data_IF_603534704437
#
_entry.id   IF_603534704437
#
_cell.length_a   1.000
_cell.length_b   1.000
_cell.length_c   1.000
_cell.angle_alpha   90.00
_cell.angle_beta   90.00
_cell.angle_gamma   90.00
#
_symmetry.space_group_name_H-M   'P 1'
#
loop_
_entity.id
_entity.type
_entity.pdbx_description
1 polymer ?
#
# COMPACT_ATOMS: atom_id res chain seq x y z
N UNK A 1 -13.63 -11.91 20.43
CA UNK A 1 -12.07 -11.21 20.74
C UNK A 1 -12.23 -10.64 22.22
N UNK A 2 -10.82 -11.35 22.73
CA UNK A 2 -10.60 -10.74 23.64
C UNK A 2 -9.63 -9.76 24.15
N UNK A 3 -10.24 -8.82 25.28
CA UNK A 3 -9.61 -8.37 25.70
C UNK A 3 -7.72 -7.69 25.57
N UNK A 4 -7.46 -9.34 25.64
CA UNK A 4 -6.00 -9.22 25.37
C UNK A 4 -5.31 -9.42 24.32
N UNK A 5 -6.23 -9.48 22.87
CA UNK A 5 -5.44 -9.23 21.45
C UNK A 5 -6.29 -8.14 21.06
N UNK A 6 -6.92 -7.63 21.59
CA UNK A 6 -7.38 -5.92 21.47
C UNK A 6 -6.18 -4.77 22.11
N UNK A 7 -5.49 -5.62 22.97
CA UNK A 7 -4.20 -4.65 23.54
C UNK A 7 -2.78 -5.15 22.55
N UNK A 8 -2.90 -5.95 22.67
CA UNK A 8 -1.78 -6.61 21.59
C UNK A 8 -2.07 -5.80 20.09
N UNK A 9 -3.11 -6.03 19.67
CA UNK A 9 -3.44 -5.51 18.51
C UNK A 9 -2.72 -3.63 18.50
N UNK A 10 -3.61 -2.88 19.94
CA UNK A 10 -2.73 -1.52 19.58
C UNK A 10 -1.26 -1.57 19.76
N UNK A 11 -0.92 -2.11 20.34
CA UNK A 11 0.63 -1.73 20.54
C UNK A 11 1.56 -2.01 19.21
N UNK A 12 1.09 -2.84 19.04
CA UNK A 12 1.96 -3.47 17.43
C UNK A 12 1.48 -1.95 16.18
N UNK A 13 -0.31 -1.75 16.42
CA UNK A 13 -0.36 -0.09 15.57
C UNK A 13 0.21 0.71 16.07
N UNK A 14 0.86 1.34 17.53
CA UNK A 14 1.13 2.26 17.73
C UNK A 14 2.66 2.37 17.27
N UNK A 15 3.22 0.75 16.92
CA UNK A 15 4.47 0.91 16.59
C UNK A 15 4.82 0.97 15.46
N UNK A 16 3.91 0.88 14.29
CA UNK A 16 3.55 0.57 13.11
C UNK A 16 3.78 2.67 12.54
N UNK A 17 2.81 2.91 13.45
CA UNK A 17 2.51 4.84 13.41
C UNK A 17 3.55 5.37 13.99
N UNK A 18 4.74 4.72 14.89
CA UNK A 18 6.05 5.56 15.25
C UNK A 18 6.41 5.34 14.19
N UNK A 19 6.90 3.92 13.41
CA UNK A 19 7.78 3.88 12.80
C UNK A 19 7.53 4.51 11.06
N UNK A 20 6.77 4.45 10.66
CA UNK A 20 6.12 5.20 9.58
C UNK A 20 6.46 7.09 9.43
N UNK A 21 6.30 7.39 10.85
CA UNK A 21 6.66 8.81 11.21
C UNK A 21 7.69 8.83 11.20
N UNK A 22 8.66 8.37 11.77
CA UNK A 22 10.14 8.09 12.07
C UNK A 22 11.09 8.05 10.47
N UNK A 23 10.15 6.56 9.56
CA UNK A 23 10.69 6.70 8.26
C UNK A 23 10.73 7.92 6.97
N UNK A 24 9.46 8.75 7.71
CA UNK A 24 8.60 9.66 6.35
C UNK A 24 9.70 10.92 6.47
N UNK A 25 10.12 10.98 8.01
CA UNK A 25 10.52 12.36 8.46
C UNK A 25 12.44 12.15 8.37
N UNK A 26 12.99 11.06 8.70
CA UNK A 26 14.59 10.83 8.93
C UNK A 26 14.76 9.70 7.41
N UNK A 27 14.02 8.77 7.24
CA UNK A 27 14.72 8.02 6.41
C UNK A 27 14.46 6.13 7.48
N UNK A 28 14.85 5.38 6.47
CA UNK A 28 14.65 4.09 6.89
C UNK A 28 16.28 3.97 8.01
N UNK A 29 17.65 4.36 6.84
CA UNK A 29 18.96 3.79 7.52
C UNK A 29 18.96 4.87 8.69
N UNK A 30 18.51 6.26 9.22
CA UNK A 30 18.50 6.44 10.00
C UNK A 30 17.87 6.81 11.15
N UNK A 31 16.68 5.28 10.70
CA UNK A 31 15.81 5.01 12.04
C UNK A 31 16.17 4.42 12.59
N UNK A 32 16.31 3.72 14.57
CA UNK A 32 17.00 2.69 14.77
C UNK A 32 15.50 2.48 15.55
N UNK A 33 15.64 0.81 15.89
CA UNK A 33 14.47 0.09 16.60
C UNK A 33 14.28 1.35 18.33
N UNK A 34 15.38 1.95 18.63
CA UNK A 34 15.36 2.44 19.79
C UNK A 34 14.19 4.09 20.12
N UNK A 35 14.78 4.24 18.68
CA UNK A 35 13.57 5.54 18.27
C UNK A 35 12.63 5.34 17.98
N UNK A 36 12.10 3.94 17.40
CA UNK A 36 10.74 3.57 17.08
C UNK A 36 9.93 2.87 18.54
N UNK A 37 10.45 2.34 18.95
CA UNK A 37 10.15 2.08 20.48
C UNK A 37 9.85 3.22 21.58
N UNK A 38 10.83 4.14 21.81
CA UNK A 38 10.88 5.09 22.01
C UNK A 38 9.60 6.39 21.76
N UNK A 39 9.46 6.56 20.19
CA UNK A 39 8.04 7.24 19.74
C UNK A 39 6.96 6.50 20.40
N UNK A 40 6.64 5.18 20.19
CA UNK A 40 5.55 4.51 20.42
C UNK A 40 5.56 4.54 22.59
N UNK A 41 5.80 5.19 22.65
CA UNK A 41 6.52 5.23 24.61
C UNK A 41 6.25 3.88 25.02
N UNK A 42 7.16 2.68 24.15
CA UNK A 42 7.44 1.44 25.00
C UNK A 42 8.75 1.50 24.64
N UNK A 43 8.80 0.25 25.55
CA UNK A 43 10.44 -0.50 26.00
C UNK A 43 10.85 -0.94 24.70
N UNK A 44 12.12 -0.74 24.25
CA UNK A 44 12.88 -1.58 23.38
C UNK A 44 13.02 -3.07 23.30
N UNK A 45 12.65 -4.15 24.50
CA UNK A 45 12.13 -5.22 24.19
C UNK A 45 10.48 -5.46 23.73
N UNK A 46 9.71 -4.57 24.00
CA UNK A 46 8.70 -5.14 23.63
C UNK A 46 8.52 -4.78 21.92
N UNK A 47 9.08 -4.28 21.25
CA UNK A 47 9.32 -3.89 19.99
C UNK A 47 9.57 -5.58 19.70
N UNK A 48 10.39 -6.14 20.00
CA UNK A 48 10.77 -7.76 19.48
C UNK A 48 10.04 -8.77 19.43
N UNK A 49 8.69 -8.24 20.83
CA UNK A 49 7.54 -9.10 20.29
C UNK A 49 6.56 -9.49 19.40
N UNK A 50 7.08 -8.27 18.46
CA UNK A 50 5.85 -7.44 17.14
C UNK A 50 6.69 -7.97 16.25
N UNK A 51 7.75 -7.52 15.83
CA UNK A 51 8.68 -7.61 15.05
C UNK A 51 10.17 -7.82 14.75
N UNK A 52 10.64 -8.92 13.94
CA UNK A 52 12.21 -9.43 14.28
C UNK A 52 13.44 -7.68 13.91
N UNK A 53 13.28 -6.87 12.97
CA UNK A 53 14.41 -5.87 13.06
C UNK A 53 13.22 -4.82 12.14
N UNK A 54 14.38 -3.72 12.12
CA UNK A 54 13.74 -2.82 11.74
C UNK A 54 12.81 -2.75 10.21
N UNK A 55 13.36 -3.94 9.24
CA UNK A 55 13.23 -3.98 7.98
C UNK A 55 12.16 -4.79 7.85
N UNK A 56 11.85 -5.86 9.13
CA UNK A 56 10.45 -6.37 8.84
C UNK A 56 9.30 -5.58 9.39
N UNK A 57 9.44 -4.84 10.22
CA UNK A 57 8.59 -3.10 10.83
C UNK A 57 8.23 -2.63 9.17
N UNK A 58 9.51 -2.09 8.31
CA UNK A 58 9.18 -1.58 7.27
C UNK A 58 8.40 -2.22 6.22
N UNK A 59 8.38 -3.34 6.16
CA UNK A 59 7.88 -4.35 5.28
C UNK A 59 6.31 -4.55 5.19
N UNK A 60 6.09 -4.75 6.57
CA UNK A 60 5.03 -5.22 6.90
C UNK A 60 4.24 -3.47 6.88
N UNK A 61 5.18 -2.38 7.31
CA UNK A 61 4.23 -1.23 6.83
C UNK A 61 3.77 -0.68 5.66
N UNK A 62 5.03 -0.88 4.72
CA UNK A 62 4.18 -1.19 3.24
C UNK A 62 3.50 -1.94 2.67
N UNK A 63 3.33 -2.94 3.08
CA UNK A 63 2.55 -4.10 2.82
C UNK A 63 0.55 -3.41 3.05
N UNK A 64 1.02 -3.16 4.32
CA UNK A 64 -0.06 -2.05 5.04
C UNK A 64 -0.89 -1.23 4.32
N UNK A 65 0.11 0.15 4.39
CA UNK A 65 -0.28 1.12 3.58
C UNK A 65 -0.63 0.86 2.10
N UNK A 66 -0.28 -0.56 1.72
CA UNK A 66 -0.47 -0.45 -0.26
C UNK A 66 -1.77 -1.29 -0.08
N UNK A 67 -1.77 -2.03 0.92
CA UNK A 67 -3.43 -2.52 1.12
C UNK A 67 -5.10 -1.07 1.10
N UNK A 68 -4.37 -0.50 2.01
CA UNK A 68 -5.15 0.57 2.46
C UNK A 68 -5.45 1.78 1.26
N UNK A 69 -4.49 1.74 0.25
CA UNK A 69 -5.08 2.84 -0.68
C UNK A 69 -5.70 1.68 -1.48
N UNK A 70 -5.24 0.71 -2.23
CA UNK A 70 -6.20 -0.62 -2.97
C UNK A 70 -7.43 -0.67 -2.20
N UNK A 71 -8.17 -1.17 -0.56
CA UNK A 71 -9.29 -0.98 -0.70
C UNK A 71 -9.83 -0.23 -0.90
N UNK A 72 -9.63 1.54 -0.79
CA UNK A 72 -10.17 2.64 -0.62
C UNK A 72 -10.67 2.54 -2.29
N UNK A 73 -9.44 2.18 -2.90
CA UNK A 73 -9.65 2.75 -4.53
C UNK A 73 -10.67 1.43 -4.86
N UNK A 74 -10.92 -0.04 -4.18
CA UNK A 74 -11.95 -0.54 -4.89
C UNK A 74 -13.36 -0.22 -3.94
N UNK A 75 -13.12 0.25 -3.00
CA UNK A 75 -14.58 0.77 -2.38
C UNK A 75 -15.27 2.19 -2.73
N UNK A 76 -14.26 2.75 -3.32
CA UNK A 76 -14.86 3.83 -4.42
C UNK A 76 -14.84 3.64 -5.85
N UNK A 77 -14.94 2.31 -6.46
CA UNK A 77 -15.01 1.54 -7.52
C UNK A 77 -16.71 1.04 -7.43
N UNK A 78 -17.14 0.09 -6.22
CA UNK A 78 -17.90 -0.33 -6.21
C UNK A 78 -19.43 0.96 -6.23
N UNK A 79 -18.79 2.23 -6.15
CA UNK A 79 -20.01 3.05 -5.99
C UNK A 79 -20.53 3.73 -7.31
N UNK A 80 -19.50 3.38 -8.60
CA UNK A 80 -20.15 3.71 -9.87
C UNK A 80 -19.85 2.76 -10.70
N UNK A 81 -20.66 2.37 -11.71
CA UNK A 81 -21.35 1.71 -12.59
C UNK A 81 -20.05 2.24 -13.93
N UNK A 82 -19.10 0.61 -13.97
CA UNK A 82 -17.97 0.70 -15.49
C UNK A 82 -18.54 -0.74 -16.01
N UNK A 83 -18.75 -0.43 -17.26
CA UNK A 83 -19.21 -1.53 -18.01
C UNK A 83 -17.83 -2.13 -19.07
N UNK A 84 -16.96 -2.18 -18.84
CA UNK A 84 -15.57 -2.28 -19.84
C UNK A 84 -14.14 -2.74 -18.29
N UNK A 85 -13.59 -3.91 -18.48
CA UNK A 85 -12.20 -3.92 -17.85
C UNK A 85 -11.46 -2.55 -17.85
N UNK A 86 -11.27 -2.15 -19.14
CA UNK A 86 -10.63 -0.96 -19.09
C UNK A 86 -10.87 0.19 -18.33
N UNK A 87 -12.44 0.55 -18.17
CA UNK A 87 -12.94 1.08 -17.16
C UNK A 87 -12.98 1.09 -15.76
N UNK A 88 -12.49 -0.22 -15.17
CA UNK A 88 -12.21 -0.52 -14.16
C UNK A 88 -11.02 -0.44 -13.39
N UNK A 89 -10.04 -1.06 -14.47
CA UNK A 89 -8.44 -0.61 -14.37
C UNK A 89 -7.89 0.85 -14.58
N UNK A 90 -8.87 1.72 -15.43
CA UNK A 90 -8.47 3.47 -15.70
C UNK A 90 -8.87 4.03 -14.39
N UNK A 91 -10.35 3.59 -13.69
CA UNK A 91 -11.10 4.07 -12.54
C UNK A 91 -9.37 3.31 -11.21
N UNK A 92 -9.48 2.45 -10.87
CA UNK A 92 -8.37 2.08 -10.14
C UNK A 92 -6.97 3.00 -9.87
N UNK A 93 -6.58 2.90 -11.22
CA UNK A 93 -5.37 3.62 -11.37
C UNK A 93 -5.62 4.80 -11.07
N UNK A 94 -6.55 5.84 -11.36
CA UNK A 94 -6.93 7.41 -10.92
C UNK A 94 -7.21 7.52 -9.84
N UNK A 95 -7.82 6.14 -8.98
CA UNK A 95 -8.28 6.42 -7.34
C UNK A 95 -6.53 6.48 -6.77
N UNK A 96 -5.88 5.49 -7.02
CA UNK A 96 -4.65 5.43 -6.35
C UNK A 96 -4.09 6.76 -6.60
N UNK A 97 -3.55 7.31 -7.90
CA UNK A 97 -2.69 8.40 -8.19
C UNK A 97 -3.45 9.53 -7.44
N UNK A 98 -4.49 9.50 -7.30
CA UNK A 98 -4.88 10.92 -6.90
C UNK A 98 -5.25 10.73 -4.82
N UNK A 99 -4.89 9.65 -4.25
CA UNK A 99 -4.88 9.22 -3.45
C UNK A 99 -3.26 9.40 -2.77
N UNK A 100 -2.40 9.13 -3.58
CA UNK A 100 -1.15 9.22 -3.53
C UNK A 100 -0.44 10.88 -3.84
N UNK A 101 -0.71 11.69 -4.82
CA UNK A 101 -0.83 12.79 -4.66
C UNK A 101 -1.43 13.81 -3.25
N UNK A 102 -2.46 13.05 -3.02
CA UNK A 102 -2.71 13.84 -1.47
C UNK A 102 -1.93 13.39 -0.31
N UNK A 103 -1.23 12.46 -0.79
CA UNK A 103 -0.31 12.10 0.61
C UNK A 103 0.96 11.73 -0.09
N UNK A 104 1.98 13.19 -0.46
CA UNK A 104 3.15 12.99 -0.58
C UNK A 104 3.96 12.39 0.04
N UNK A 105 4.19 12.19 1.41
CA UNK A 105 4.66 11.38 2.37
C UNK A 105 4.83 9.62 2.18
N UNK A 106 3.46 9.47 2.22
CA UNK A 106 3.11 7.96 1.60
C UNK A 106 3.61 7.15 0.29
N UNK A 107 3.69 8.31 -0.58
CA UNK A 107 4.01 7.89 -2.23
C UNK A 107 5.37 8.12 -1.89
N UNK A 108 6.39 9.27 -1.22
CA UNK A 108 7.86 8.77 -1.00
C UNK A 108 7.87 7.61 -0.15
N UNK A 109 7.71 7.32 0.58
CA UNK A 109 7.69 6.36 1.22
C UNK A 109 6.90 4.78 0.63
N UNK A 110 6.04 4.56 0.05
CA UNK A 110 5.98 3.67 -0.80
C UNK A 110 6.76 3.31 -1.96
N UNK A 111 7.04 4.42 -2.71
CA UNK A 111 7.94 4.15 -4.08
C UNK A 111 9.60 4.33 -3.86
N UNK A 112 10.29 3.91 -3.19
CA UNK A 112 11.35 4.12 -2.45
C UNK A 112 11.56 2.61 -2.20
N UNK A 113 10.04 1.99 -1.88
CA UNK A 113 10.44 0.99 -0.76
C UNK A 113 9.44 -0.16 -1.11
N UNK A 114 8.58 -0.31 -1.98
CA UNK A 114 7.75 -1.25 -2.62
C UNK A 114 8.93 -2.04 -3.34
N UNK A 115 8.32 -3.39 -2.81
CA UNK A 115 9.09 -4.35 -4.15
C UNK A 115 7.92 -5.47 -4.00
N UNK A 116 7.80 -6.24 -5.42
CA UNK A 116 7.02 -7.12 -6.08
C UNK A 116 6.73 -8.26 -4.82
N UNK A 117 7.40 -8.58 -4.14
CA UNK A 117 7.40 -9.62 -2.73
C UNK A 117 7.06 -9.20 -1.54
N UNK A 118 6.54 -7.33 -1.39
CA UNK A 118 5.89 -6.65 -0.58
C UNK A 118 4.73 -6.39 -0.71
N UNK A 119 4.46 -5.88 -2.28
CA UNK A 119 3.51 -5.45 -2.98
C UNK A 119 2.29 -7.07 -2.97
N UNK A 120 2.90 -7.94 -3.14
CA UNK A 120 1.92 -9.16 -3.49
C UNK A 120 1.68 -9.89 -1.80
N UNK A 121 2.05 -9.50 -0.84
CA UNK A 121 2.19 -9.63 0.11
C UNK A 121 1.05 -8.86 0.67
N UNK A 122 1.10 -7.52 0.39
CA UNK A 122 -0.75 -6.55 0.51
C UNK A 122 -1.68 -7.27 -0.29
N UNK A 123 -1.50 -7.42 -1.44
CA UNK A 123 -2.82 -8.12 -2.25
C UNK A 123 -3.26 -9.28 -1.56
N UNK A 124 -2.44 -10.48 -0.82
CA UNK A 124 -2.45 -11.45 -0.24
C UNK A 124 -3.38 -11.55 1.17
N UNK A 125 -3.15 -10.26 2.08
CA UNK A 125 -3.72 -10.28 3.02
C UNK A 125 -5.40 -9.87 2.75
N UNK A 126 -5.93 -10.72 3.45
CA UNK A 126 -7.55 -10.62 3.52
C UNK A 126 -7.89 -9.88 4.20
N UNK A 127 -8.99 -8.84 3.82
CA UNK A 127 -9.82 -8.10 4.81
C UNK A 127 -10.33 -8.36 5.61
N UNK A 128 -10.55 -8.54 6.85
CA UNK A 128 -10.89 -9.08 7.68
C UNK A 128 -12.33 -8.81 7.90
N UNK A 129 -13.45 -8.20 6.96
CA UNK A 129 -14.76 -8.00 7.26
C UNK A 129 -15.58 -8.66 6.16
N UNK A 130 -15.25 -9.00 4.71
CA UNK A 130 -15.49 -9.40 3.92
C UNK A 130 -15.07 -10.44 2.97
N UNK A 131 -13.78 -11.40 3.81
CA UNK A 131 -13.46 -12.18 3.28
C UNK A 131 -12.36 -12.12 1.47
N UNK A 132 -12.72 -10.94 0.68
CA UNK A 132 -12.15 -10.91 -0.21
C UNK A 132 -11.10 -10.30 -0.45
N UNK A 133 -10.10 -10.80 -1.14
CA UNK A 133 -8.74 -9.99 -0.85
C UNK A 133 -8.63 -8.99 -2.27
N UNK A 134 -7.78 -8.23 -2.38
CA UNK A 134 -8.04 -7.37 -3.94
C UNK A 134 -7.80 -8.21 -4.81
N UNK A 135 -6.73 -9.37 -4.76
CA UNK A 135 -6.38 -10.38 -5.58
C UNK A 135 -6.89 -11.15 -5.76
N UNK A 136 -8.60 -11.55 -5.28
CA UNK A 136 -9.65 -12.11 -5.57
C UNK A 136 -9.99 -11.54 -6.28
N UNK A 137 -10.56 -10.05 -6.17
CA UNK A 137 -11.14 -9.01 -7.14
C UNK A 137 -10.80 -8.89 -8.53
N UNK A 138 -9.60 -8.65 -8.26
CA UNK A 138 -8.24 -8.90 -10.00
C UNK A 138 -8.78 -9.74 -10.71
N UNK A 139 -8.58 -11.18 -10.02
CA UNK A 139 -9.20 -12.32 -11.03
C UNK A 139 -10.75 -12.30 -11.82
N UNK A 140 -11.58 -12.36 -10.64
CA UNK A 140 -12.93 -11.84 -10.91
C UNK A 140 -13.12 -11.15 -11.48
N UNK A 141 -12.52 -9.57 -11.66
CA UNK A 141 -12.62 -8.70 -12.94
C UNK A 141 -12.09 -9.46 -14.42
N UNK A 142 -11.27 -10.35 -14.04
CA UNK A 142 -10.33 -10.83 -15.58
C UNK A 142 -11.32 -11.87 -16.25
N UNK A 143 -11.99 -12.63 -14.96
CA UNK A 143 -12.61 -13.80 -16.00
C UNK A 143 -13.90 -13.03 -16.35
N UNK A 144 -14.65 -11.94 -15.64
CA UNK A 144 -15.93 -11.51 -16.03
C UNK A 144 -15.32 -10.32 -17.68
N UNK A 145 -14.28 -10.47 -17.88
CA UNK A 145 -13.94 -9.58 -19.63
C UNK A 145 -14.43 -10.67 -20.25
N UNK A 146 -14.31 -12.08 -20.20
CA UNK A 146 -14.41 -13.13 -21.24
C UNK A 146 -13.11 -13.00 -21.93
N UNK A 147 -12.22 -12.51 -21.48
CA UNK A 147 -10.45 -12.33 -22.34
C UNK A 147 -9.56 -13.98 -21.29
N UNK A 148 -9.26 -14.18 -22.41
CA UNK A 148 -7.71 -14.91 -22.15
C UNK A 148 -5.93 -13.89 -21.79
N UNK A 149 -6.14 -14.23 -20.56
CA UNK A 149 -4.76 -13.13 -20.05
C UNK A 149 -3.30 -14.20 -20.14
N UNK A 150 -2.48 -14.58 -21.21
CA UNK A 150 -1.27 -15.32 -20.76
C UNK A 150 -0.71 -15.46 -19.33
N UNK A 151 -0.85 -14.13 -18.95
CA UNK A 151 -0.03 -13.82 -17.62
C UNK A 151 -0.51 -12.58 -16.64
N UNK A 152 -1.52 -13.04 -16.12
CA UNK A 152 -2.30 -12.02 -15.52
C UNK A 152 -1.39 -11.26 -14.34
N UNK A 153 -0.13 -12.35 -13.82
CA UNK A 153 0.20 -11.52 -12.53
C UNK A 153 1.35 -10.69 -13.04
N UNK A 154 1.92 -10.91 -14.28
CA UNK A 154 3.16 -10.02 -14.79
C UNK A 154 2.42 -8.72 -15.61
N UNK A 155 1.10 -8.61 -15.96
CA UNK A 155 0.00 -7.54 -16.38
C UNK A 155 -0.02 -6.80 -15.33
N UNK A 156 -0.44 -7.52 -13.97
CA UNK A 156 -0.50 -6.10 -12.68
C UNK A 156 0.87 -6.05 -12.40
N UNK A 157 1.93 -6.99 -12.64
CA UNK A 157 3.10 -6.26 -12.00
C UNK A 157 3.15 -4.89 -12.86
N UNK A 158 3.45 -5.09 -14.12
CA UNK A 158 3.49 -4.19 -14.85
C UNK A 158 2.62 -2.81 -14.65
N UNK A 159 1.32 -3.00 -14.31
CA UNK A 159 1.01 -1.78 -14.50
C UNK A 159 1.05 -1.09 -13.07
N UNK A 160 1.76 -1.88 -11.88
CA UNK A 160 2.12 -1.34 -10.57
C UNK A 160 3.51 -0.74 -10.74
N UNK A 161 3.99 -1.51 -11.29
CA UNK A 161 5.41 -0.53 -11.99
C UNK A 161 5.26 0.51 -12.57
N UNK A 162 4.34 0.89 -13.43
CA UNK A 162 4.36 2.10 -14.69
C UNK A 162 3.81 3.04 -13.51
N UNK A 163 2.21 2.67 -12.91
CA UNK A 163 2.30 3.58 -12.19
C UNK A 163 2.96 4.40 -10.66
N UNK A 164 3.80 3.20 -10.25
CA UNK A 164 4.47 3.72 -9.16
C UNK A 164 5.57 4.44 -9.67
N UNK A 165 6.56 4.31 -10.65
CA UNK A 165 7.50 4.75 -11.60
C UNK A 165 6.77 6.38 -11.90
N UNK A 166 5.32 6.32 -12.72
CA UNK A 166 4.75 7.31 -12.97
C UNK A 166 4.51 8.57 -12.05
N UNK A 167 4.27 7.94 -10.60
CA UNK A 167 3.90 8.85 -9.65
C UNK A 167 5.19 9.59 -9.16
N UNK A 168 5.59 8.48 -9.01
CA UNK A 168 7.32 9.29 -8.19
C UNK A 168 7.27 10.20 -9.47
N UNK A 169 8.11 10.15 -10.51
CA UNK A 169 8.48 11.32 -11.21
C UNK A 169 7.36 12.54 -11.19
N UNK A 170 6.43 12.93 -11.64
CA UNK A 170 5.03 13.30 -12.00
C UNK A 170 5.16 14.28 -10.57
N UNK A 171 4.57 13.65 -9.27
CA UNK A 171 4.27 14.18 -8.11
C UNK A 171 4.87 14.28 -7.22
N UNK A 172 6.31 14.34 -7.72
CA UNK A 172 7.53 14.28 -6.66
C UNK A 172 8.60 15.10 -7.16
N UNK A 173 9.16 14.89 -8.33
CA UNK A 173 9.93 15.45 -9.23
C UNK A 173 9.31 16.30 -10.10
N UNK A 174 8.43 16.80 -11.10
CA UNK A 174 7.28 17.20 -11.03
C UNK A 174 8.12 16.90 -12.80
N UNK A 175 8.25 16.13 -13.05
CA UNK A 175 8.83 15.44 -14.30
C UNK A 175 8.40 14.51 -14.95
N UNK A 176 8.60 14.56 -16.59
CA UNK A 176 8.83 15.13 -17.71
C UNK A 176 7.52 16.35 -17.44
N UNK A 177 6.65 16.55 -17.09
CA UNK A 177 5.49 17.45 -16.76
C UNK A 177 5.08 17.37 -15.23
N UNK A 178 3.78 18.21 -15.23
CA UNK A 178 3.19 18.38 -13.51
C UNK A 178 2.12 17.27 -14.18
N UNK A 179 1.35 16.96 -13.09
CA UNK A 179 0.40 15.97 -12.80
C UNK A 179 -1.04 16.59 -13.64
N UNK A 180 -1.33 17.47 -13.54
CA UNK A 180 -2.13 18.32 -14.14
C UNK A 180 -2.76 18.43 -15.62
N UNK A 181 -1.31 17.81 -16.34
CA UNK A 181 -1.30 17.35 -17.86
C UNK A 181 -1.16 15.45 -18.10
N UNK A 182 -0.95 15.03 -16.98
CA UNK A 182 -2.00 13.29 -17.27
C UNK A 182 -2.94 13.21 -16.88
N UNK A 183 -4.10 13.56 -18.04
CA UNK A 183 -5.02 13.13 -17.93
C UNK A 183 -5.24 11.63 -18.78
N UNK A 184 -5.48 10.71 -18.01
CA UNK A 184 -5.84 9.33 -18.32
C UNK A 184 -7.41 8.99 -18.26
#
# INVERSE_FOLDING_TARGET
MGKLDDKKKQKRDSLLMAAFALFTQKGINDTSISDIAKKANMAKGTFYLYFKDKFDIRDKLIADKARQVFCRALEEMNRVQLDSLEDHVIFLINSVINQLNQNKNLLKFISKNLSWGVFQKALLLENNEDGDSFYQRYYLLLDQSGRMFRNPDLMLYMIVEFVNSTCHSVILQQQPVTLSLIHI
#
